data_IF_668978722910
#
_entry.id   IF_668978722910
#
_cell.length_a   1.000
_cell.length_b   1.000
_cell.length_c   1.000
_cell.angle_alpha   90.00
_cell.angle_beta   90.00
_cell.angle_gamma   90.00
#
_symmetry.space_group_name_H-M   'P 1'
#
loop_
_entity.id
_entity.type
_entity.pdbx_description
1 polymer ?
#
# COMPACT_ATOMS: atom_id res chain seq x y z
N UNK A 1 16.64 6.59 14.11
CA UNK A 1 18.10 6.17 14.20
C UNK A 1 18.06 6.01 15.90
N UNK A 2 18.81 7.18 16.22
CA UNK A 2 19.52 7.00 17.51
C UNK A 2 18.98 6.62 18.70
N UNK A 3 17.38 7.17 18.75
CA UNK A 3 16.26 6.79 19.64
C UNK A 3 15.98 5.52 19.57
N UNK A 4 15.95 4.23 18.78
CA UNK A 4 15.84 2.96 18.71
C UNK A 4 17.15 2.18 18.85
N UNK A 5 18.51 3.44 19.04
CA UNK A 5 19.74 2.41 19.55
C UNK A 5 19.95 1.94 18.24
N UNK A 6 19.82 2.37 16.91
CA UNK A 6 20.33 2.27 15.53
C UNK A 6 22.27 2.45 16.09
N UNK A 7 23.05 1.10 15.54
CA UNK A 7 24.81 1.87 16.02
C UNK A 7 25.14 2.28 14.42
N UNK A 8 24.49 1.93 13.47
CA UNK A 8 24.89 2.71 12.07
C UNK A 8 23.89 3.21 11.13
N UNK A 9 24.40 4.33 10.37
CA UNK A 9 23.79 4.63 9.33
C UNK A 9 24.50 5.38 8.18
N UNK A 10 24.09 4.31 7.11
CA UNK A 10 24.52 4.42 5.92
C UNK A 10 23.93 5.37 5.12
N UNK A 11 24.16 6.44 4.06
CA UNK A 11 24.18 7.21 2.94
C UNK A 11 24.07 6.72 1.87
N UNK A 12 23.18 5.57 1.74
CA UNK A 12 22.99 4.92 0.63
C UNK A 12 22.09 3.99 0.10
N UNK A 13 20.94 3.89 -0.71
CA UNK A 13 19.72 3.62 -1.14
C UNK A 13 19.64 2.77 -2.14
N UNK A 14 18.26 2.25 -2.79
CA UNK A 14 17.62 0.95 -3.79
C UNK A 14 18.68 0.27 -3.67
N UNK A 15 18.61 -0.62 -4.80
CA UNK A 15 18.99 -2.40 -4.75
C UNK A 15 20.66 -2.07 -4.55
N UNK A 16 21.21 -0.75 -4.72
CA UNK A 16 22.53 -1.11 -3.77
C UNK A 16 23.01 -1.34 -2.61
N UNK A 17 21.84 -0.78 -1.89
CA UNK A 17 21.91 -0.80 -0.28
C UNK A 17 21.50 -2.07 0.19
N UNK A 18 20.63 -2.85 -0.69
CA UNK A 18 20.41 -4.19 -0.40
C UNK A 18 21.78 -5.16 -0.97
N UNK A 19 22.18 -4.82 -1.74
CA UNK A 19 23.22 -5.63 -1.96
C UNK A 19 24.40 -5.59 -0.75
N UNK A 20 24.47 -4.44 -0.58
CA UNK A 20 26.31 -4.12 0.33
C UNK A 20 25.38 -4.66 1.74
N UNK A 21 24.21 -4.31 2.35
CA UNK A 21 24.01 -5.55 3.29
C UNK A 21 23.60 -6.99 3.28
N UNK A 22 23.55 -7.43 1.81
CA UNK A 22 23.78 -8.53 1.73
C UNK A 22 24.97 -9.08 1.56
N UNK A 23 25.78 -8.81 0.82
CA UNK A 23 27.16 -9.11 1.07
C UNK A 23 28.29 -8.65 1.74
N UNK A 24 27.90 -7.63 2.33
CA UNK A 24 29.11 -6.77 2.64
C UNK A 24 29.64 -6.13 2.43
N UNK A 25 30.42 -4.71 2.49
CA UNK A 25 31.67 -4.30 1.53
C UNK A 25 32.67 -3.54 2.75
N UNK A 26 33.89 -2.67 1.92
CA UNK A 26 34.63 -1.96 3.19
C UNK A 26 33.91 -1.63 4.29
N UNK A 27 32.52 -0.35 3.97
CA UNK A 27 31.90 0.06 5.22
C UNK A 27 30.98 -0.45 5.23
N UNK A 28 30.31 -1.18 5.17
CA UNK A 28 28.78 -2.03 5.56
C UNK A 28 28.92 -3.21 5.39
N UNK A 29 28.50 -3.48 6.99
CA UNK A 29 28.62 -5.11 7.58
C UNK A 29 27.65 -5.98 6.47
N UNK A 30 28.18 -7.24 6.70
CA UNK A 30 27.07 -8.35 6.01
C UNK A 30 26.14 -8.29 7.12
N UNK A 31 24.72 -8.47 6.84
CA UNK A 31 23.86 -8.80 7.87
C UNK A 31 23.19 -9.85 7.72
N UNK A 32 22.60 -10.86 8.86
CA UNK A 32 21.96 -11.76 8.04
C UNK A 32 20.33 -12.22 7.63
N UNK A 33 19.87 -10.60 7.98
CA UNK A 33 18.52 -10.24 7.87
C UNK A 33 17.88 -8.63 6.97
N UNK A 34 17.56 -8.68 6.24
CA UNK A 34 17.13 -6.99 5.38
C UNK A 34 15.71 -7.07 6.14
N UNK A 35 15.11 -5.94 6.63
CA UNK A 35 14.01 -4.96 6.44
C UNK A 35 14.02 -3.89 5.42
N UNK A 36 12.42 -3.70 5.61
CA UNK A 36 11.84 -2.17 5.04
C UNK A 36 10.97 -2.50 4.03
N UNK A 37 9.81 -1.77 3.70
CA UNK A 37 9.61 -1.70 2.31
C UNK A 37 10.84 -0.75 1.29
N UNK A 38 9.98 -0.59 -0.02
CA UNK A 38 10.96 0.14 -0.72
C UNK A 38 10.17 0.10 -2.00
N UNK A 39 10.88 0.83 -3.17
CA UNK A 39 10.38 1.07 -4.61
C UNK A 39 10.60 -0.54 -5.59
N UNK A 40 9.59 -0.93 -6.45
CA UNK A 40 10.13 -1.87 -7.27
C UNK A 40 11.67 -2.68 -7.55
N UNK A 41 12.95 -1.87 -7.74
CA UNK A 41 14.41 -2.23 -7.36
C UNK A 41 14.59 -2.34 -6.02
N UNK A 42 14.26 -2.18 -5.05
CA UNK A 42 14.41 -2.21 -2.98
C UNK A 42 13.85 -4.17 -3.36
N UNK A 43 12.68 -4.42 -3.44
CA UNK A 43 11.88 -5.11 -3.98
C UNK A 43 12.50 -6.43 -4.63
N UNK A 44 12.90 -6.24 -5.66
CA UNK A 44 13.51 -6.98 -6.74
C UNK A 44 14.80 -7.40 -6.40
N UNK A 45 15.23 -6.52 -5.62
CA UNK A 45 16.87 -6.65 -5.02
C UNK A 45 17.08 -7.90 -3.56
N UNK A 46 15.68 -7.22 -3.05
CA UNK A 46 15.40 -8.34 -1.82
C UNK A 46 15.23 -9.38 -2.26
N UNK A 47 14.33 -9.67 -3.20
CA UNK A 47 13.71 -11.21 -3.44
C UNK A 47 15.09 -11.61 -4.21
N UNK A 48 16.18 -11.03 -5.23
CA UNK A 48 17.54 -11.87 -5.66
C UNK A 48 18.04 -12.40 -4.37
N UNK A 49 18.69 -11.30 -3.60
CA UNK A 49 19.16 -11.71 -2.55
C UNK A 49 18.68 -12.70 -1.15
N UNK A 50 17.75 -12.71 -1.46
CA UNK A 50 16.83 -13.80 -0.53
C UNK A 50 17.18 -15.58 -0.91
N UNK A 51 17.28 -15.56 -2.18
CA UNK A 51 17.15 -16.35 -3.12
C UNK A 51 18.78 -17.55 -3.39
N UNK A 52 19.66 -16.30 -2.94
CA UNK A 52 21.12 -16.72 -2.97
C UNK A 52 21.66 -17.60 -1.57
N UNK A 53 22.30 -18.27 -1.95
CA UNK A 53 23.24 -19.03 -1.03
C UNK A 53 24.05 -18.35 0.40
N UNK A 54 24.57 -17.27 -0.57
CA UNK A 54 25.70 -16.58 -0.17
C UNK A 54 24.77 -15.18 0.11
N UNK A 55 24.01 -14.62 -0.03
CA UNK A 55 22.96 -13.67 0.45
C UNK A 55 22.58 -13.62 1.74
N UNK A 56 21.36 -12.91 1.83
CA UNK A 56 20.67 -12.48 3.44
C UNK A 56 19.27 -12.68 3.44
N UNK A 57 19.05 -13.24 4.36
CA UNK A 57 17.47 -13.62 4.66
C UNK A 57 16.51 -12.03 4.50
N UNK A 58 14.88 -12.03 4.15
CA UNK A 58 13.93 -10.80 4.40
C UNK A 58 13.47 -10.75 4.84
N UNK A 59 12.56 -9.75 5.68
CA UNK A 59 10.99 -9.84 6.42
C UNK A 59 10.21 -10.40 4.77
N UNK A 60 9.67 -9.99 4.39
CA UNK A 60 8.57 -10.28 3.07
C UNK A 60 9.03 -9.43 2.00
N UNK A 61 8.71 -10.03 0.96
CA UNK A 61 8.21 -8.80 -0.11
C UNK A 61 7.64 -8.00 -0.32
N UNK A 62 8.06 -7.16 -0.87
CA UNK A 62 6.91 -5.47 -0.55
C UNK A 62 6.53 -5.10 -1.87
N UNK A 63 5.44 -4.91 -1.92
CA UNK A 63 4.70 -4.57 -3.40
C UNK A 63 4.54 -2.62 -3.29
N UNK A 64 3.53 -2.46 -4.63
CA UNK A 64 3.61 -1.34 -4.36
C UNK A 64 2.29 -0.75 -3.47
N UNK A 65 2.14 0.63 -2.49
CA UNK A 65 1.13 -0.14 -1.34
C UNK A 65 -0.01 0.01 -1.62
N UNK A 66 -1.32 -0.50 -1.07
CA UNK A 66 -2.50 -1.17 -1.48
C UNK A 66 -3.48 -0.57 -0.35
N UNK A 67 -4.88 -0.32 -0.60
CA UNK A 67 -5.97 -0.16 0.04
C UNK A 67 -6.95 -0.65 -0.10
N UNK A 68 -7.81 -1.02 0.16
CA UNK A 68 -9.10 -1.94 -0.39
C UNK A 68 -10.23 -1.20 0.92
N UNK A 69 -11.15 -0.17 0.48
CA UNK A 69 -12.46 0.20 1.52
C UNK A 69 -13.39 -1.12 1.04
N UNK A 70 -13.99 -1.31 2.00
CA UNK A 70 -15.69 -1.73 2.16
C UNK A 70 -16.24 -0.22 2.55
N UNK A 71 -17.05 -0.04 1.91
CA UNK A 71 -18.32 0.70 2.53
C UNK A 71 -19.87 0.42 2.10
N UNK A 72 -20.63 0.92 2.83
CA UNK A 72 -21.87 0.28 3.28
C UNK A 72 -22.81 2.14 3.22
N UNK A 73 -23.99 1.96 2.95
CA UNK A 73 -24.69 3.24 3.21
C UNK A 73 -24.56 4.00 3.82
N UNK A 74 -24.11 3.97 5.20
CA UNK A 74 -24.20 4.64 6.08
C UNK A 74 -22.54 4.97 6.14
N UNK A 75 -21.81 4.90 5.13
CA UNK A 75 -20.21 5.59 4.93
C UNK A 75 -20.57 6.99 4.65
N UNK A 76 -19.40 7.72 5.08
CA UNK A 76 -19.54 9.83 4.97
C UNK A 76 -18.68 9.15 3.23
N UNK A 77 -19.06 10.00 2.56
CA UNK A 77 -18.23 9.39 0.94
C UNK A 77 -17.36 10.36 1.15
N UNK A 78 -17.02 11.24 1.80
CA UNK A 78 -15.95 12.40 2.33
C UNK A 78 -14.76 11.38 2.73
N UNK A 79 -15.31 10.80 3.92
CA UNK A 79 -14.13 9.93 4.59
C UNK A 79 -13.66 8.98 3.60
N UNK A 80 -14.16 7.92 3.01
CA UNK A 80 -13.95 7.10 1.73
C UNK A 80 -13.08 7.82 1.06
N UNK A 81 -13.11 8.56 0.26
CA UNK A 81 -12.53 9.37 -0.65
C UNK A 81 -10.92 9.54 0.31
N UNK A 82 -11.15 10.61 0.98
CA UNK A 82 -9.79 10.46 2.04
C UNK A 82 -8.74 9.35 2.46
N UNK A 83 -9.19 8.36 2.74
CA UNK A 83 -8.64 6.91 2.94
C UNK A 83 -8.47 6.48 1.12
N UNK A 84 -9.07 6.22 0.38
CA UNK A 84 -8.32 6.19 -0.73
C UNK A 84 -7.01 6.97 -1.02
N UNK A 85 -7.36 8.53 -1.10
CA UNK A 85 -6.01 9.50 -1.46
C UNK A 85 -5.11 9.43 -0.70
N UNK A 86 -5.39 8.90 0.45
CA UNK A 86 -4.13 8.65 1.62
C UNK A 86 -3.30 8.04 1.00
N UNK A 87 -3.64 6.57 0.32
CA UNK A 87 -2.59 5.67 -0.19
C UNK A 87 -2.22 6.11 -1.50
N UNK A 88 -3.51 6.57 -2.34
CA UNK A 88 -2.61 6.90 -3.82
C UNK A 88 -2.05 8.08 -4.03
N UNK A 89 -1.59 8.99 -2.64
CA UNK A 89 -0.69 10.06 -2.50
C UNK A 89 1.15 9.42 -2.17
N UNK A 90 1.20 8.30 -2.01
CA UNK A 90 2.31 7.46 -1.35
C UNK A 90 3.48 7.27 -2.81
N UNK A 91 2.29 6.97 -3.73
CA UNK A 91 3.52 6.75 -4.81
C UNK A 91 2.53 6.49 -6.55
N UNK A 92 3.33 6.41 -7.91
CA UNK A 92 2.04 6.84 -8.90
C UNK A 92 1.84 4.99 -8.95
N UNK A 93 2.42 3.88 -8.31
CA UNK A 93 2.19 2.96 -8.46
C UNK A 93 1.11 2.20 -7.51
N UNK A 94 0.72 2.76 -6.56
CA UNK A 94 0.43 2.39 -5.94
C UNK A 94 -1.69 1.98 -6.54
N UNK A 95 -2.20 1.00 -5.66
CA UNK A 95 -3.45 0.63 -5.82
C UNK A 95 -4.50 0.73 -4.98
N UNK A 96 -5.68 1.60 -4.86
CA UNK A 96 -6.59 1.57 -4.19
C UNK A 96 -8.52 1.59 -5.27
N UNK A 97 -9.22 0.78 -4.22
CA UNK A 97 -10.00 -0.13 -4.12
C UNK A 97 -11.45 0.44 -3.50
N UNK A 98 -12.37 0.54 -3.97
CA UNK A 98 -13.74 0.47 -3.41
C UNK A 98 -14.77 -0.83 -3.65
N UNK A 99 -15.25 -1.07 -2.44
CA UNK A 99 -16.19 -2.26 -2.45
C UNK A 99 -16.94 -1.58 -2.29
N UNK A 100 -18.59 -1.23 -2.65
CA UNK A 100 -19.62 -1.05 -2.27
C UNK A 100 -20.62 -1.70 -2.52
N UNK A 101 -22.39 -2.04 -1.71
CA UNK A 101 -23.33 -2.74 -2.31
C UNK A 101 -24.04 -1.60 -2.93
N UNK A 102 -23.69 -0.20 -3.00
CA UNK A 102 -24.40 1.22 -3.24
C UNK A 102 -23.88 2.07 -4.12
N UNK A 103 -24.48 1.93 -5.54
CA UNK A 103 -24.05 2.50 -6.40
C UNK A 103 -23.91 4.09 -6.32
N UNK A 104 -25.33 4.62 -5.76
CA UNK A 104 -25.15 5.93 -4.89
C UNK A 104 -23.67 6.54 -3.93
N UNK A 105 -23.25 5.80 -3.10
CA UNK A 105 -22.32 6.30 -2.23
C UNK A 105 -20.65 5.62 -3.15
N UNK A 106 -20.96 4.54 -4.41
CA UNK A 106 -19.75 4.97 -5.60
C UNK A 106 -19.48 6.41 -6.27
N UNK A 107 -20.77 6.80 -6.65
CA UNK A 107 -20.82 8.13 -7.72
C UNK A 107 -20.31 9.16 -6.33
N UNK A 108 -20.88 9.74 -5.11
CA UNK A 108 -20.92 10.57 -4.09
C UNK A 108 -19.20 10.03 -3.72
N UNK A 109 -18.45 9.14 -3.66
CA UNK A 109 -17.34 9.14 -3.56
C UNK A 109 -16.34 9.41 -4.68
N UNK A 110 -16.91 9.45 -5.97
CA UNK A 110 -15.86 9.57 -7.20
C UNK A 110 -15.88 11.14 -6.94
N UNK A 111 -17.32 11.92 -6.80
CA UNK A 111 -16.88 13.05 -6.85
C UNK A 111 -16.04 14.01 -5.79
N UNK A 112 -16.23 13.05 -4.72
CA UNK A 112 -15.18 13.56 -3.03
C UNK A 112 -13.92 13.07 -3.75
N UNK A 113 -13.42 12.45 -4.37
CA UNK A 113 -12.17 11.63 -4.95
C UNK A 113 -11.68 13.31 -5.68
N UNK A 114 -12.38 13.60 -6.80
CA UNK A 114 -12.10 14.21 -7.41
C UNK A 114 -11.57 16.18 -7.05
N UNK A 115 -13.13 16.21 -6.06
CA UNK A 115 -13.12 17.42 -5.59
C UNK A 115 -11.32 17.37 -4.43
N UNK A 116 -10.98 16.39 -3.21
CA UNK A 116 -10.15 16.33 -2.56
C UNK A 116 -8.69 16.53 -3.10
N UNK A 117 -8.51 15.27 -4.26
CA UNK A 117 -7.76 15.45 -5.63
C UNK A 117 -7.15 17.14 -5.91
N UNK A 118 -7.59 17.66 -6.06
CA UNK A 118 -7.57 19.07 -6.45
C UNK A 118 -6.95 20.05 -5.24
N UNK A 119 -7.09 19.86 -4.50
CA UNK A 119 -6.56 20.41 -3.05
C UNK A 119 -5.06 19.77 -2.47
N UNK A 120 -4.80 18.31 -3.13
CA UNK A 120 -3.37 17.86 -2.45
C UNK A 120 -2.24 18.27 -3.17
N UNK A 121 -1.15 18.80 -2.55
CA UNK A 121 0.16 18.84 -2.93
C UNK A 121 0.45 18.02 -4.01
N UNK A 122 0.29 16.58 -3.51
CA UNK A 122 0.85 15.46 -4.44
C UNK A 122 -0.39 15.12 -5.57
N UNK A 123 -1.03 15.94 -5.92
CA UNK A 123 -2.01 15.92 -6.94
C UNK A 123 -1.87 14.83 -8.29
N UNK A 124 -0.67 15.20 -8.75
CA UNK A 124 0.27 14.30 -10.25
C UNK A 124 0.74 13.27 -9.65
N UNK A 125 1.17 12.70 -8.45
CA UNK A 125 1.26 11.20 -8.28
C UNK A 125 -0.01 10.69 -8.02
N UNK A 126 -1.09 11.07 -7.12
CA UNK A 126 -2.22 10.56 -7.04
C UNK A 126 -3.10 10.31 -8.10
N UNK A 127 -2.72 11.18 -9.24
CA UNK A 127 -3.80 11.23 -10.29
C UNK A 127 -3.27 9.72 -10.93
N UNK A 128 -1.88 9.53 -10.95
CA UNK A 128 -1.84 8.58 -11.44
C UNK A 128 -1.93 7.00 -11.00
N UNK A 129 -1.75 7.03 -9.40
CA UNK A 129 -1.87 6.27 -9.05
C UNK A 129 -3.98 5.74 -9.47
N UNK A 130 -4.55 6.58 -9.45
CA UNK A 130 -6.02 6.55 -9.70
C UNK A 130 -6.11 6.05 -10.81
N UNK A 131 -5.37 6.33 -11.96
CA UNK A 131 -5.78 5.19 -13.27
C UNK A 131 -6.12 3.76 -12.90
N UNK A 132 -5.46 3.06 -12.36
CA UNK A 132 -4.91 2.30 -11.97
C UNK A 132 -6.42 1.51 -10.88
N UNK A 133 -6.91 2.46 -10.05
CA UNK A 133 -7.77 2.65 -9.01
C UNK A 133 -9.36 1.68 -9.47
N UNK A 134 -10.00 1.42 -9.21
CA UNK A 134 -11.55 1.06 -9.07
C UNK A 134 -12.50 0.99 -8.03
N UNK A 135 -13.56 1.58 -8.50
CA UNK A 135 -14.95 2.02 -7.57
C UNK A 135 -16.16 0.46 -8.52
N UNK A 136 -15.93 -0.29 -7.55
CA UNK A 136 -16.80 -1.63 -7.59
C UNK A 136 -18.10 -1.80 -7.04
N UNK A 137 -19.06 -1.71 -7.75
CA UNK A 137 -20.34 -1.52 -7.04
C UNK A 137 -20.49 -3.24 -6.94
N UNK A 138 -20.69 -4.00 -5.77
CA UNK A 138 -21.01 -5.68 -5.69
C UNK A 138 -22.58 -5.78 -5.42
N UNK A 139 -22.59 -6.75 -5.31
CA UNK A 139 -24.40 -7.08 -5.16
C UNK A 139 -25.13 -6.59 -3.30
N UNK A 140 -23.84 -7.01 -2.77
CA UNK A 140 -24.10 -6.86 -1.21
C UNK A 140 -22.57 -7.27 -0.73
N UNK A 141 -22.58 -6.92 0.82
CA UNK A 141 -21.45 -7.24 1.56
C UNK A 141 -20.80 -8.01 1.26
N UNK A 142 -21.65 -9.24 1.74
CA UNK A 142 -21.12 -10.73 1.13
C UNK A 142 -20.06 -10.83 0.49
N UNK A 143 -20.45 -10.18 -0.96
CA UNK A 143 -19.84 -10.14 -2.04
C UNK A 143 -18.52 -9.44 -1.79
N UNK A 144 -18.17 -7.88 -1.62
CA UNK A 144 -17.40 -7.54 -0.85
C UNK A 144 -16.47 -8.06 -0.04
N UNK A 145 -16.61 -8.69 0.56
CA UNK A 145 -15.80 -9.41 1.56
C UNK A 145 -15.38 -10.75 0.80
N UNK A 146 -15.85 -10.92 -0.22
CA UNK A 146 -15.55 -12.22 -0.78
C UNK A 146 -14.48 -11.73 -1.94
N UNK A 147 -14.86 -10.40 -2.78
CA UNK A 147 -14.03 -10.23 -3.57
C UNK A 147 -12.28 -9.84 -2.83
N UNK A 148 -12.70 -8.86 -1.36
CA UNK A 148 -11.64 -8.69 -1.07
C UNK A 148 -10.52 -9.60 -0.51
N UNK A 149 -11.42 -10.76 -0.14
CA UNK A 149 -10.49 -11.92 0.32
C UNK A 149 -9.47 -12.33 -0.94
N UNK A 150 -10.54 -12.60 -2.05
CA UNK A 150 -9.36 -13.02 -3.24
C UNK A 150 -8.17 -12.20 -3.74
N UNK A 151 -8.31 -10.85 -3.58
CA UNK A 151 -7.46 -9.98 -3.90
C UNK A 151 -6.26 -10.24 -2.56
N UNK A 152 -6.97 -10.06 -1.63
CA UNK A 152 -5.93 -10.25 -0.25
C UNK A 152 -4.75 -8.84 -0.11
N UNK A 153 -5.87 -7.73 0.07
CA UNK A 153 -5.62 -6.15 0.37
C UNK A 153 -4.24 -5.98 1.29
N UNK A 154 -3.38 -5.13 0.83
CA UNK A 154 -2.03 -4.37 2.53
C UNK A 154 -2.78 -4.10 3.36
N UNK A 155 -3.76 -2.96 3.34
CA UNK A 155 -4.64 -2.39 4.11
C UNK A 155 -6.56 -2.88 3.67
N UNK A 156 -7.09 -3.41 4.47
CA UNK A 156 -8.79 -3.27 4.60
C UNK A 156 -9.46 -2.37 5.82
N UNK A 157 -9.82 -1.59 4.97
CA UNK A 157 -10.59 -0.47 5.66
C UNK A 157 -12.17 -0.79 5.52
N UNK A 158 -13.24 -1.02 6.68
CA UNK A 158 -14.50 -1.53 7.25
C UNK A 158 -15.54 0.11 7.44
N UNK A 159 -16.16 0.44 6.40
CA UNK A 159 -16.97 1.98 6.92
C UNK A 159 -17.93 1.29 6.48
N UNK A 160 -18.23 0.03 7.51
CA UNK A 160 -19.90 -0.38 7.54
C UNK A 160 -20.74 -0.19 8.59
N UNK A 161 -21.80 -0.28 9.17
CA UNK A 161 -22.24 -0.67 10.49
C UNK A 161 -22.16 -1.05 11.12
N UNK A 162 -21.50 -2.56 11.33
CA UNK A 162 -21.36 -3.62 11.88
C UNK A 162 -20.12 -4.33 11.16
N UNK A 163 -18.93 -3.34 11.44
CA UNK A 163 -17.26 -3.76 10.37
C UNK A 163 -16.73 -5.21 11.69
N UNK A 164 -17.39 -5.43 12.28
CA UNK A 164 -16.63 -6.27 13.68
C UNK A 164 -17.50 -7.40 12.99
N UNK A 165 -18.37 -7.60 12.27
CA UNK A 165 -19.30 -8.34 12.22
C UNK A 165 -18.69 -9.42 10.74
N UNK A 166 -18.00 -9.02 9.92
CA UNK A 166 -17.44 -9.17 9.04
C UNK A 166 -16.40 -10.29 8.50
N UNK A 167 -15.22 -9.46 9.89
CA UNK A 167 -13.80 -10.42 9.89
C UNK A 167 -14.20 -11.79 11.10
#
# INVERSE_FOLDING_TARGET
AQLCGVEEVFQVGGAQAIAAMAFGTEAVPRVDKIFGPGNAWVTEAKRQVSQRLDGAAIDMPAGPSEVLVIADEGATPAFVASDLLSQAEHGPDSQVILLTPSLKLAEAVAIAVEQQLAQLPRAATARQALESSRLIVARDLEQCVAISNLYGPEHLILQTRQPRDLV
#
